data_IF_747916790043
#
_entry.id   IF_747916790043
#
_cell.length_a   1.000
_cell.length_b   1.000
_cell.length_c   1.000
_cell.angle_alpha   90.00
_cell.angle_beta   90.00
_cell.angle_gamma   90.00
#
_symmetry.space_group_name_H-M   'P 1'
#
loop_
_entity.id
_entity.type
_entity.pdbx_description
1 polymer ?
#
# COMPACT_ATOMS: atom_id res chain seq x y z
N UNK A 1 -13.21 13.45 12.80
CA UNK A 1 -13.19 13.00 11.48
C UNK A 1 -12.21 12.83 11.32
N UNK A 2 -11.37 11.80 11.73
CA UNK A 2 -9.49 11.46 10.72
C UNK A 2 -10.04 10.34 9.66
N UNK A 3 -9.04 10.93 8.92
CA UNK A 3 -9.46 10.73 7.19
C UNK A 3 -7.67 10.66 6.01
N UNK A 4 -6.27 10.91 7.29
CA UNK A 4 -5.53 10.42 7.28
C UNK A 4 -5.04 9.28 8.00
N UNK A 5 -4.48 7.87 7.54
CA UNK A 5 -3.77 7.01 8.56
C UNK A 5 -2.44 6.98 7.72
N UNK A 6 -1.43 6.07 8.66
CA UNK A 6 0.05 5.71 8.25
C UNK A 6 -0.14 4.29 8.28
N UNK A 7 1.36 3.93 7.83
CA UNK A 7 1.24 2.50 7.41
C UNK A 7 2.89 2.16 7.70
N UNK A 8 3.13 1.67 8.77
CA UNK A 8 4.90 1.37 8.79
C UNK A 8 5.00 -0.26 8.66
N UNK A 9 6.03 -0.75 8.54
CA UNK A 9 6.80 -2.06 8.01
C UNK A 9 8.14 -2.02 8.52
N UNK A 10 8.73 -3.14 8.53
CA UNK A 10 9.49 -3.64 8.60
C UNK A 10 10.52 -3.68 7.42
N UNK A 11 11.32 -2.00 7.31
CA UNK A 11 11.59 -2.04 5.57
C UNK A 11 13.52 -2.79 5.42
N UNK A 12 13.77 -3.35 6.32
CA UNK A 12 14.89 -4.54 5.91
C UNK A 12 14.12 -6.02 5.48
N UNK A 13 12.91 -6.00 5.83
CA UNK A 13 12.32 -7.27 4.86
C UNK A 13 11.67 -6.81 3.39
N UNK A 14 11.70 -7.91 2.60
CA UNK A 14 11.23 -7.84 1.27
C UNK A 14 10.02 -7.05 0.98
N UNK A 15 9.70 -6.74 0.07
CA UNK A 15 8.08 -5.65 -0.10
C UNK A 15 7.13 -6.68 -0.15
N UNK A 16 7.50 -8.39 -0.78
CA UNK A 16 6.44 -9.40 -0.30
C UNK A 16 6.33 -10.17 0.73
N UNK A 17 7.16 -9.50 1.47
CA UNK A 17 6.81 -10.28 3.13
C UNK A 17 5.67 -10.25 3.52
N UNK A 18 5.14 -11.25 3.56
CA UNK A 18 3.69 -11.85 3.85
C UNK A 18 2.90 -11.16 5.17
N UNK A 19 4.11 -10.95 6.07
CA UNK A 19 3.20 -10.05 7.28
C UNK A 19 2.93 -8.77 7.33
N UNK A 20 4.02 -7.66 6.42
CA UNK A 20 3.87 -6.66 6.07
C UNK A 20 2.26 -6.48 4.55
N UNK A 21 2.38 -7.45 3.99
CA UNK A 21 1.25 -7.87 3.44
C UNK A 21 -0.01 -7.43 3.63
N UNK A 22 0.06 -8.76 4.59
CA UNK A 22 -1.13 -8.71 5.78
C UNK A 22 -1.83 -7.86 6.09
N UNK A 23 -0.75 -6.40 7.30
CA UNK A 23 -1.22 -5.90 7.88
C UNK A 23 -1.53 -4.56 6.56
N UNK A 24 -0.76 -4.22 5.39
CA UNK A 24 -1.34 -3.29 4.68
C UNK A 24 -2.67 -3.78 4.37
N UNK A 25 -2.91 -4.90 3.94
CA UNK A 25 -4.57 -5.35 3.59
C UNK A 25 -5.40 -4.89 4.42
N UNK A 26 -5.33 -5.01 5.54
CA UNK A 26 -6.20 -4.97 6.78
C UNK A 26 -6.24 -3.53 7.37
N UNK A 27 -5.24 -2.90 7.13
CA UNK A 27 -5.58 -1.44 7.28
C UNK A 27 -6.06 -0.71 5.89
N UNK A 28 -6.01 -1.22 4.69
CA UNK A 28 -6.80 -0.81 3.29
C UNK A 28 -8.44 -0.81 3.73
N UNK A 29 -8.92 -2.47 4.99
CA UNK A 29 -10.06 -3.18 4.76
C UNK A 29 -10.74 -1.69 5.59
N UNK A 30 -9.73 -2.18 6.70
CA UNK A 30 -10.74 -0.98 7.96
C UNK A 30 -10.62 0.33 7.57
N UNK A 31 -9.77 0.97 6.74
CA UNK A 31 -9.99 2.44 6.24
C UNK A 31 -11.30 2.73 5.58
N UNK A 32 -11.50 1.41 4.50
CA UNK A 32 -12.64 1.99 3.57
C UNK A 32 -13.99 1.31 4.41
N UNK A 33 -13.47 0.77 5.60
CA UNK A 33 -14.95 0.04 6.26
C UNK A 33 -15.38 1.28 7.51
N UNK A 34 -14.51 2.10 8.08
CA UNK A 34 -14.45 3.14 8.72
C UNK A 34 -14.99 4.34 8.24
N UNK A 35 -14.60 4.78 6.54
CA UNK A 35 -14.74 5.70 5.87
C UNK A 35 -16.01 5.73 5.13
N UNK A 36 -16.46 4.66 4.21
CA UNK A 36 -17.30 4.06 3.49
C UNK A 36 -16.51 4.74 1.98
N UNK A 37 -15.35 4.68 2.04
CA UNK A 37 -14.80 5.28 0.61
C UNK A 37 -13.40 4.50 0.46
N UNK A 38 -13.61 4.27 -0.87
CA UNK A 38 -12.05 3.82 -1.22
C UNK A 38 -11.18 4.88 -1.10
N UNK A 39 -9.78 4.26 -0.78
CA UNK A 39 -8.57 4.60 -0.03
C UNK A 39 -7.82 5.39 -1.49
N UNK A 40 -7.32 6.43 -1.07
CA UNK A 40 -6.22 6.98 -2.00
C UNK A 40 -4.82 6.46 -1.05
N UNK A 41 -3.79 5.90 -1.96
CA UNK A 41 -2.70 5.37 -1.46
C UNK A 41 -1.80 6.04 -1.71
N UNK A 42 -0.52 6.94 -0.92
CA UNK A 42 1.02 7.10 -1.39
C UNK A 42 2.05 6.36 -1.04
N UNK A 43 2.56 6.30 -1.98
CA UNK A 43 3.63 5.48 -1.54
C UNK A 43 4.85 6.13 -1.81
N UNK A 44 5.68 6.38 -1.11
CA UNK A 44 7.12 6.84 -1.23
C UNK A 44 8.76 5.73 -1.38
N UNK A 45 8.93 5.61 -2.55
CA UNK A 45 10.12 4.88 -2.49
C UNK A 45 10.18 3.42 -2.30
N UNK A 46 10.78 2.22 -1.65
CA UNK A 46 10.44 1.28 -1.34
C UNK A 46 9.01 1.35 -0.91
N UNK A 47 8.43 2.07 -0.24
CA UNK A 47 6.85 2.05 0.23
C UNK A 47 6.03 2.09 -0.56
N UNK A 48 6.11 2.38 -2.04
CA UNK A 48 5.09 1.87 -3.43
C UNK A 48 5.52 0.86 -3.11
N UNK A 49 7.03 -0.17 -3.33
CA UNK A 49 6.85 -1.17 -3.69
C UNK A 49 5.78 -2.18 -3.03
N UNK A 50 5.51 -1.77 -1.67
CA UNK A 50 4.15 -2.78 -1.27
C UNK A 50 3.13 -2.49 -1.83
N UNK A 51 2.80 -1.30 -2.08
CA UNK A 51 1.14 -0.73 -2.24
C UNK A 51 1.63 -2.00 -4.08
N UNK A 52 2.40 -1.73 -4.80
CA UNK A 52 2.91 -2.63 -6.12
C UNK A 52 2.87 -3.89 -5.51
N UNK A 53 3.21 -4.77 -4.91
CA UNK A 53 2.73 -6.35 -4.92
C UNK A 53 1.68 -6.00 -4.53
N UNK A 54 1.01 -5.51 -3.57
CA UNK A 54 -0.73 -5.49 -3.20
C UNK A 54 -1.60 -5.73 -4.36
N UNK A 55 -1.21 -4.58 -5.26
CA UNK A 55 -2.07 -5.07 -6.10
C UNK A 55 -2.06 -5.78 -7.36
N UNK A 56 -0.91 -6.55 -7.46
CA UNK A 56 -0.52 -7.58 -8.27
C UNK A 56 -1.07 -8.74 -7.83
N UNK A 57 -1.38 -9.27 -6.07
CA UNK A 57 -1.77 -10.32 -4.99
C UNK A 57 -2.86 -9.90 -5.21
N UNK A 58 -3.69 -9.09 -5.52
CA UNK A 58 -5.26 -8.76 -4.68
C UNK A 58 -5.96 -8.26 -6.13
N UNK A 59 -6.49 -9.03 -7.24
CA UNK A 59 -6.69 -8.23 -8.34
C UNK A 59 -8.01 -7.65 -8.78
N UNK A 60 -8.87 -7.83 -7.10
CA UNK A 60 -9.77 -7.42 -6.78
C UNK A 60 -10.00 -5.67 -6.11
N UNK A 61 -8.14 -5.35 -6.23
CA UNK A 61 -7.71 -3.79 -5.25
C UNK A 61 -8.63 -2.42 -5.39
N UNK A 62 -9.15 -2.61 -6.63
CA UNK A 62 -10.19 -1.19 -7.40
C UNK A 62 -11.16 -1.58 -5.87
N UNK A 63 -11.46 -2.22 -5.95
CA UNK A 63 -12.98 -2.22 -4.73
C UNK A 63 -12.53 -1.40 -3.50
N UNK A 64 -11.10 -1.27 -3.25
CA UNK A 64 -11.00 -0.66 -1.77
C UNK A 64 -10.06 0.60 -2.17
N UNK A 65 -9.11 0.53 -3.27
CA UNK A 65 -8.01 1.82 -3.40
C UNK A 65 -8.85 2.43 -4.94
N UNK A 66 -8.74 3.65 -4.95
CA UNK A 66 -9.32 4.65 -5.93
C UNK A 66 -7.72 5.00 -6.66
N UNK A 67 -7.05 5.24 -5.85
CA UNK A 67 -5.74 5.81 -6.78
C UNK A 67 -4.27 5.45 -5.76
N UNK A 68 -3.20 4.73 -6.73
CA UNK A 68 -2.09 4.58 -6.10
C UNK A 68 -0.82 6.13 -6.42
N UNK A 69 -0.67 7.01 -5.58
CA UNK A 69 0.44 7.98 -5.86
C UNK A 69 1.97 7.42 -5.50
N UNK A 70 2.36 7.03 -6.55
CA UNK A 70 3.98 6.26 -6.52
C UNK A 70 4.83 7.86 -6.52
N UNK A 71 5.39 7.86 -5.26
CA UNK A 71 6.38 8.77 -5.22
C UNK A 71 8.09 8.62 -5.53
N UNK A 72 8.73 8.76 -6.49
CA UNK A 72 9.94 8.45 -6.46
C UNK A 72 10.07 6.83 -6.62
N UNK A 73 9.41 5.81 -6.65
CA UNK A 73 9.25 4.61 -6.62
C UNK A 73 9.89 3.53 -7.42
N UNK A 74 11.14 2.67 -7.27
CA UNK A 74 12.15 2.34 -8.12
C UNK A 74 11.21 0.96 -8.47
N UNK A 75 10.22 1.26 -9.80
CA UNK A 75 9.73 -0.18 -9.90
C UNK A 75 10.23 -1.28 -10.39
N UNK A 76 11.61 -0.49 -11.24
CA UNK A 76 12.24 -1.66 -11.64
C UNK A 76 14.08 -1.74 -11.39
N UNK A 77 13.80 -1.16 -10.27
CA UNK A 77 15.35 -1.43 -9.17
C UNK A 77 15.61 0.54 -9.62
N UNK A 78 16.66 0.62 -9.09
CA UNK A 78 17.61 1.75 -9.08
C UNK A 78 18.96 1.57 -9.07
N UNK A 79 19.53 2.02 -10.18
CA UNK A 79 21.05 1.97 -10.53
C UNK A 79 21.60 3.36 -9.68
N UNK A 80 22.52 3.71 -9.04
CA UNK A 80 23.10 4.42 -9.12
C UNK A 80 24.40 5.02 -9.47
#
# INVERSE_FOLDING_TARGET
NYNLFAFTYDWRQMSSDKQAQFQFHQLVQRVTQLTGRRVTVVGHSLGGLIVEHYMKTHPDYEQTIKRFVAICVPFDGSSG
#
